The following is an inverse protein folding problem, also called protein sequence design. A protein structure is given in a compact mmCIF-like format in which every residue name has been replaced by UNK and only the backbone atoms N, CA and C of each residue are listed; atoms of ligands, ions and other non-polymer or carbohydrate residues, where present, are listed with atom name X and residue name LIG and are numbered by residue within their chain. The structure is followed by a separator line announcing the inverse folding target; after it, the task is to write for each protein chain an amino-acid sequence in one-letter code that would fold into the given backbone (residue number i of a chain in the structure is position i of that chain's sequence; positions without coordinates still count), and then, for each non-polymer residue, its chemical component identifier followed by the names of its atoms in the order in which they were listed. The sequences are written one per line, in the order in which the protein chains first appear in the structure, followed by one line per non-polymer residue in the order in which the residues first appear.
data_IF_648250377369
#
_entry.id   IF_648250377369
#
_cell.length_a   1.000
_cell.length_b   1.000
_cell.length_c   1.000
_cell.angle_alpha   90.00
_cell.angle_beta   90.00
_cell.angle_gamma   90.00
#
_symmetry.space_group_name_H-M   'P 1'
#
loop_
_entity.id
_entity.type
_entity.pdbx_description
1 polymer ?
#
# COMPACT_ATOMS: atom_id res chain seq x y z
N UNK A 1 7.56 -7.57 26.59
CA UNK A 1 7.66 -7.88 25.30
C UNK A 1 8.25 -6.65 24.64
N UNK A 2 9.46 -7.31 23.96
CA UNK A 2 9.67 -6.27 22.89
C UNK A 2 9.57 -5.60 21.37
N UNK A 3 8.26 -5.05 21.58
CA UNK A 3 8.23 -4.87 20.04
C UNK A 3 9.26 -4.23 18.76
N UNK A 4 10.30 -3.89 19.27
CA UNK A 4 11.33 -3.67 18.21
C UNK A 4 11.36 -4.68 17.28
N UNK A 5 11.31 -6.20 18.02
CA UNK A 5 12.04 -7.55 17.16
C UNK A 5 10.87 -7.88 15.42
N UNK A 6 9.62 -6.93 15.96
CA UNK A 6 8.78 -6.81 14.32
C UNK A 6 9.42 -6.20 13.60
N UNK A 7 10.17 -5.34 13.71
CA UNK A 7 10.74 -4.45 12.89
C UNK A 7 12.45 -5.05 12.40
N UNK A 8 12.27 -6.31 12.78
CA UNK A 8 13.47 -7.32 11.91
C UNK A 8 13.21 -8.17 11.04
N UNK A 9 11.56 -8.30 10.74
CA UNK A 9 10.89 -8.59 9.70
C UNK A 9 11.28 -7.95 8.30
N UNK A 10 11.61 -8.47 7.04
CA UNK A 10 11.82 -7.97 5.85
C UNK A 10 9.95 -7.73 5.50
N UNK A 11 9.53 -6.24 5.22
CA UNK A 11 8.43 -6.13 4.16
C UNK A 11 8.75 -5.24 3.02
N UNK A 12 7.64 -5.62 2.41
CA UNK A 12 7.62 -5.25 0.75
C UNK A 12 6.64 -4.09 0.79
N UNK A 13 6.57 -3.20 -0.24
CA UNK A 13 5.74 -2.01 -0.01
C UNK A 13 5.02 -2.38 -2.04
N UNK A 14 4.22 -1.42 -1.40
CA UNK A 14 2.76 -2.56 -2.27
C UNK A 14 1.39 -1.09 -2.17
N UNK A 15 0.97 -1.20 -3.21
CA UNK A 15 0.06 -0.18 -3.56
C UNK A 15 -1.49 -1.50 -3.84
N UNK A 16 -2.10 -1.27 -2.85
CA UNK A 16 -3.56 -2.30 -2.89
C UNK A 16 -4.64 -1.14 -3.34
N UNK A 17 -5.19 -1.84 -4.88
CA UNK A 17 -6.42 -0.90 -4.89
C UNK A 17 -7.69 -1.82 -5.18
N UNK A 18 -8.77 -1.48 -5.34
CA UNK A 18 -10.21 -1.84 -6.15
C UNK A 18 -11.28 -0.96 -6.48
N UNK A 19 -11.97 -1.50 -7.11
CA UNK A 19 -13.04 -0.86 -7.42
C UNK A 19 -14.38 -1.38 -7.05
N UNK A 20 -15.65 -0.42 -6.67
CA UNK A 20 -17.01 -0.39 -6.16
C UNK A 20 -18.27 0.21 -7.47
N UNK A 21 -18.46 -0.40 -7.96
CA UNK A 21 -18.79 0.50 -8.99
C UNK A 21 -18.01 1.62 -10.07
N UNK A 22 -18.48 2.64 -10.19
CA UNK A 22 -17.66 3.82 -10.88
C UNK A 22 -16.16 4.29 -9.40
N UNK A 23 -16.36 4.20 -8.59
CA UNK A 23 -15.31 4.61 -7.38
C UNK A 23 -14.45 3.52 -6.95
N UNK A 24 -13.12 3.96 -8.00
CA UNK A 24 -12.14 3.63 -7.65
C UNK A 24 -10.99 3.90 -6.17
N UNK A 25 -10.73 3.07 -5.23
CA UNK A 25 -9.88 3.53 -3.96
C UNK A 25 -8.71 2.70 -4.09
N UNK A 26 -7.45 3.04 -3.37
CA UNK A 26 -6.41 2.06 -2.87
C UNK A 26 -5.53 2.18 -1.40
N UNK A 27 -4.30 1.63 -1.05
CA UNK A 27 -3.82 2.15 0.27
C UNK A 27 -2.70 1.43 -0.15
N UNK A 28 -1.89 2.03 0.60
CA UNK A 28 -0.14 1.18 0.45
C UNK A 28 -0.41 0.00 2.08
N UNK A 29 -0.15 -1.24 1.64
CA UNK A 29 0.30 -2.30 2.79
C UNK A 29 2.07 -2.68 2.42
N UNK A 30 2.15 -3.44 3.93
CA UNK A 30 3.60 -3.68 3.90
C UNK A 30 3.20 -5.09 3.67
N UNK A 31 2.18 -5.75 2.96
CA UNK A 31 2.31 -7.47 3.85
C UNK A 31 1.27 -7.97 2.23
N UNK A 32 2.21 -8.16 1.56
CA UNK A 32 1.71 -8.99 0.33
C UNK A 32 2.87 -10.30 0.34
N UNK A 33 2.08 -10.91 0.26
CA UNK A 33 3.57 -12.55 0.17
C UNK A 33 2.50 -13.75 -0.58
N UNK A 34 3.39 -14.24 -1.43
CA UNK A 34 2.87 -15.60 -2.12
C UNK A 34 2.26 -16.32 -1.36
N UNK A 35 0.95 -17.48 -0.78
CA UNK A 35 0.52 -17.93 -0.17
C UNK A 35 1.00 -19.66 -0.96
N UNK A 36 0.60 -19.97 -2.27
CA UNK A 36 0.30 -20.68 -2.56
C UNK A 36 1.31 -20.67 -4.04
N UNK A 37 1.19 -21.81 -4.85
CA UNK A 37 1.96 -21.97 -5.98
C UNK A 37 1.10 -22.44 -7.46
N UNK A 38 0.21 -23.08 -6.47
CA UNK A 38 -0.34 -23.98 -7.64
C UNK A 38 -1.94 -24.76 -6.95
N UNK A 39 -3.07 -23.30 -7.07
CA UNK A 39 -2.59 -22.46 -8.12
C UNK A 39 -2.12 -21.28 -7.46
N UNK A 40 -2.01 -20.30 -7.93
CA UNK A 40 -1.10 -18.90 -7.25
C UNK A 40 -2.10 -18.33 -6.32
N UNK A 41 -1.87 -18.09 -5.16
CA UNK A 41 -2.46 -17.59 -4.26
C UNK A 41 -1.65 -16.18 -3.81
N UNK A 42 -2.15 -15.85 -3.41
CA UNK A 42 -1.77 -13.94 -2.85
C UNK A 42 -2.36 -13.68 -1.36
N UNK A 43 -1.67 -13.31 -0.19
CA UNK A 43 -1.98 -12.97 0.91
C UNK A 43 -1.96 -11.35 1.40
N UNK A 44 -2.42 -10.58 1.66
CA UNK A 44 -2.81 -9.29 2.28
C UNK A 44 -3.16 -9.23 3.25
N UNK A 45 -2.56 -8.19 4.44
CA UNK A 45 -3.34 -7.68 5.46
C UNK A 45 -3.86 -6.04 5.25
N UNK A 46 -5.35 -6.05 5.31
CA UNK A 46 -5.21 -4.48 5.44
C UNK A 46 -5.72 -4.37 6.53
N UNK A 47 -5.67 -2.89 7.20
CA UNK A 47 -5.90 -2.18 8.36
C UNK A 47 -7.64 -1.99 8.32
N UNK A 48 -8.31 -2.49 9.14
CA UNK A 48 -10.11 -1.91 9.05
C UNK A 48 -10.01 -0.87 8.87
N UNK A 49 -9.10 0.19 9.97
CA UNK A 49 -9.75 1.79 9.41
C UNK A 49 -9.36 2.07 7.73
N UNK A 50 -8.93 1.63 7.04
CA UNK A 50 -8.68 2.10 6.26
C UNK A 50 -9.97 1.62 4.79
N UNK A 51 -10.22 2.78 4.09
CA UNK A 51 -11.60 2.93 3.59
C UNK A 51 -11.43 1.67 2.04
N UNK A 52 -10.40 1.36 1.43
CA UNK A 52 -9.64 0.25 0.99
C UNK A 52 -10.63 -1.09 1.62
N UNK A 53 -10.35 -1.09 2.70
CA UNK A 53 -10.47 -2.97 3.10
C UNK A 53 -11.97 -2.88 2.86
N UNK A 54 -13.09 -2.29 3.57
CA UNK A 54 -13.99 -2.16 3.57
C UNK A 54 -14.90 -2.65 1.74
N UNK A 55 -13.88 -1.68 1.06
CA UNK A 55 -13.95 -1.65 -0.38
C UNK A 55 -14.03 -3.23 -0.70
N UNK A 56 -13.04 -3.76 -0.74
CA UNK A 56 -12.47 -5.58 -0.92
C UNK A 56 -13.25 -6.42 -0.11
N UNK A 57 -13.87 -6.04 0.86
CA UNK A 57 -14.27 -6.58 1.89
C UNK A 57 -15.94 -6.94 1.49
N UNK A 58 -16.32 -6.00 0.59
CA UNK A 58 -17.72 -5.81 -0.48
C UNK A 58 -17.09 -6.38 -1.58
N UNK A 59 -16.45 -6.20 -2.30
CA UNK A 59 -16.35 -5.99 -3.85
C UNK A 59 -15.87 -8.16 -4.42
N UNK A 60 -15.06 -8.48 -2.95
CA UNK A 60 -14.64 -9.68 -3.31
C UNK A 60 -13.23 -9.86 -4.18
N UNK A 61 -12.65 -8.32 -4.75
CA UNK A 61 -11.47 -7.99 -5.86
C UNK A 61 -11.00 -7.22 -5.79
N UNK A 62 -9.50 -7.42 -5.88
CA UNK A 62 -8.35 -6.22 -5.60
C UNK A 62 -7.32 -6.27 -6.14
N UNK A 63 -6.33 -5.53 -6.76
CA UNK A 63 -5.26 -5.68 -7.91
C UNK A 63 -4.47 -5.16 -6.29
N UNK A 64 -3.25 -5.91 -6.34
CA UNK A 64 -1.50 -5.06 -5.72
C UNK A 64 -0.71 -4.77 -6.96
N UNK A 65 -0.08 -3.73 -7.06
CA UNK A 65 0.98 -2.91 -7.72
C UNK A 65 2.28 -2.63 -6.69
N UNK A 66 3.34 -3.59 -7.23
CA UNK A 66 4.45 -3.48 -6.28
C UNK A 66 4.79 -2.65 -6.22
N UNK A 67 5.58 -1.91 -5.56
CA UNK A 67 6.58 -0.35 -5.48
C UNK A 67 7.76 -0.82 -6.00
N UNK A 68 8.07 0.17 -6.85
CA UNK A 68 9.83 0.01 -7.42
C UNK A 68 10.60 1.18 -6.30
N UNK A 69 11.80 0.95 -6.39
CA UNK A 69 12.81 2.08 -5.97
C UNK A 69 12.33 3.33 -6.79
N UNK A 70 11.88 3.14 -7.96
CA UNK A 70 11.63 4.96 -8.67
C UNK A 70 10.62 5.11 -8.44
N UNK A 71 9.57 4.76 -7.36
CA UNK A 71 8.61 5.63 -6.52
C UNK A 71 8.89 6.86 -5.51
N UNK A 72 8.20 7.86 -6.00
CA UNK A 72 8.45 9.23 -5.60
C UNK A 72 7.60 8.98 -4.26
N UNK A 73 8.13 10.30 -3.75
CA UNK A 73 7.09 10.68 -2.34
C UNK A 73 5.79 10.70 -2.97
N UNK A 74 5.58 11.51 -3.22
CA UNK A 74 3.83 12.24 -4.13
C UNK A 74 2.97 10.47 -4.08
N UNK A 75 3.59 9.27 -4.58
CA UNK A 75 2.67 8.23 -4.70
C UNK A 75 2.72 7.79 -3.61
N UNK A 76 3.73 7.94 -2.25
CA UNK A 76 3.11 7.25 -1.15
C UNK A 76 2.01 7.78 -0.26
N UNK A 77 2.30 9.36 -0.74
CA UNK A 77 1.22 10.45 0.13
C UNK A 77 0.27 10.22 -0.26
N UNK A 78 -0.15 9.58 -2.02
CA UNK A 78 -1.84 9.87 -2.34
C UNK A 78 -2.21 8.41 -1.77
N UNK A 79 -1.42 7.77 -1.49
CA UNK A 79 -1.99 5.97 -1.44
C UNK A 79 -2.15 5.74 -0.20
N UNK A 80 -0.51 6.11 0.76
CA UNK A 80 -0.88 6.17 1.78
C UNK A 80 -1.19 7.02 3.38
N UNK A 81 -0.87 8.29 2.84
CA UNK A 81 -1.69 9.42 4.22
C UNK A 81 -2.38 10.06 4.15
N UNK A 82 -3.14 9.59 2.92
CA UNK A 82 -5.08 10.15 2.39
C UNK A 82 -6.08 9.09 2.61
N UNK A 83 -7.22 9.49 3.33
CA UNK A 83 -8.29 8.09 3.36
C UNK A 83 -9.45 8.64 2.21
N UNK A 84 -9.55 7.29 1.85
CA UNK A 84 -10.57 7.40 -0.05
C UNK A 84 -11.76 8.08 0.71
N UNK A 85 -12.09 7.88 1.76
CA UNK A 85 -13.33 8.45 2.47
C UNK A 85 -13.60 10.22 2.33
N UNK A 86 -12.29 10.92 2.53
CA UNK A 86 -12.26 12.24 2.18
C UNK A 86 -12.27 12.77 0.78
N UNK A 87 -10.94 11.96 0.29
CA UNK A 87 -10.70 12.71 -1.09
C UNK A 87 -10.69 11.37 -1.74
N UNK A 88 -10.96 12.10 -3.46
CA UNK A 88 -10.74 10.61 -4.70
C UNK A 88 -9.30 10.79 -5.14
N UNK A 89 -8.96 9.92 -4.51
CA UNK A 89 -7.50 9.25 -5.26
C UNK A 89 -6.85 8.96 -6.50
N UNK A 90 -7.85 9.32 -7.51
CA UNK A 90 -7.93 8.94 -8.47
C UNK A 90 -8.82 9.79 -9.78
N UNK A 91 -9.16 10.85 -8.98
CA UNK A 91 -10.00 12.19 -9.80
C UNK A 91 -9.11 12.60 -10.60
N UNK A 92 -7.99 13.25 -10.21
CA UNK A 92 -6.64 13.86 -11.26
C UNK A 92 -5.11 12.95 -11.37
N UNK A 93 -5.75 11.85 -11.01
CA UNK A 93 -4.49 10.60 -11.14
C UNK A 93 -4.55 9.33 -12.80
N UNK A 94 -3.75 9.73 -13.75
CA UNK A 94 -4.13 9.21 -14.58
C UNK A 94 -2.88 7.88 -14.93
N UNK A 95 -1.52 7.87 -14.07
CA UNK A 95 -0.79 6.90 -14.24
C UNK A 95 -1.60 5.52 -13.94
N UNK A 96 -2.64 4.88 -14.09
CA UNK A 96 -2.87 3.55 -13.97
C UNK A 96 -3.46 2.96 -14.93
N UNK A 97 -3.74 1.56 -15.15
CA UNK A 97 -4.25 1.21 -16.26
C UNK A 97 -5.41 0.10 -15.26
N UNK A 98 -6.08 -0.39 -16.21
CA UNK A 98 -7.21 -1.28 -15.45
C UNK A 98 -7.09 -3.03 -15.82
N UNK A 99 -6.91 -3.98 -14.76
CA UNK A 99 -6.85 -5.20 -15.23
C UNK A 99 -7.94 -5.98 -15.43
N UNK A 100 -8.28 -7.26 -16.57
CA UNK A 100 -9.15 -7.84 -16.79
C UNK A 100 -10.19 -7.55 -15.83
N UNK A 101 -9.99 -7.62 -14.19
CA UNK A 101 -11.26 -7.41 -13.66
C UNK A 101 -11.83 -6.07 -13.26
N UNK A 102 -11.61 -5.17 -14.33
CA UNK A 102 -11.93 -4.22 -14.68
C UNK A 102 -11.19 -3.02 -12.98
N UNK A 103 -10.12 -3.54 -12.21
CA UNK A 103 -9.85 -2.64 -11.08
C UNK A 103 -8.31 -2.17 -11.48
N UNK A 104 -8.47 -0.62 -11.63
CA UNK A 104 -6.88 -0.17 -11.31
C UNK A 104 -6.05 -0.87 -10.78
N UNK A 105 -4.48 -0.81 -11.41
CA UNK A 105 -3.52 -1.06 -11.21
C UNK A 105 -2.45 0.01 -11.43
N UNK A 106 -1.41 0.65 -10.73
CA UNK A 106 -0.61 1.34 -10.94
C UNK A 106 0.39 1.20 -11.60
N UNK A 107 0.51 1.95 -12.81
CA UNK A 107 2.45 1.92 -13.69
C UNK A 107 3.14 2.80 -13.43
N UNK A 108 3.29 3.93 -12.74
CA UNK A 108 4.05 5.01 -12.23
C UNK A 108 4.85 4.30 -10.82
N UNK A 109 5.88 4.41 -10.96
CA UNK A 109 6.86 4.34 -10.15
C UNK A 109 6.60 2.01 -9.39
N UNK A 110 5.59 1.34 -10.48
CA UNK A 110 5.47 -0.10 -9.69
C UNK A 110 6.45 -0.49 -11.09
N UNK A 111 6.69 -1.91 -10.76
CA UNK A 111 7.36 -3.33 -11.24
C UNK A 111 6.96 -3.94 -11.66
N UNK A 112 5.46 -4.75 -11.25
CA UNK A 112 4.67 -5.49 -11.37
C UNK A 112 3.44 -5.15 -11.09
N UNK A 113 1.98 -6.30 -11.22
CA UNK A 113 0.73 -5.42 -10.49
C UNK A 113 0.28 -7.19 -10.97
N UNK A 114 -0.51 -7.83 -9.85
CA UNK A 114 -1.03 -8.94 -9.66
C UNK A 114 -2.90 -8.53 -9.25
N UNK A 115 -3.51 -9.20 -10.27
CA UNK A 115 -4.89 -9.25 -10.09
C UNK A 115 -5.46 -10.40 -9.18
N UNK A 116 -6.30 -9.68 -8.04
CA UNK A 116 -6.71 -11.18 -7.07
C UNK A 116 -8.92 -11.32 -7.17
N UNK A 117 -8.91 -12.71 -7.03
CA UNK A 117 -10.17 -12.62 -6.24
C UNK A 117 -10.06 -13.07 -5.07
N UNK A 118 -10.83 -12.73 -4.18
CA UNK A 118 -10.68 -13.02 -2.69
C UNK A 118 -11.82 -14.56 -2.85
N UNK A 119 -10.94 -15.35 -2.21
CA UNK A 119 -11.09 -16.46 -1.67
C UNK A 119 -11.78 -17.04 -0.03
N UNK A 120 -10.80 -16.42 0.55
CA UNK A 120 -11.20 -16.24 2.15
C UNK A 120 -10.52 -15.10 2.85
N UNK A 121 -11.34 -14.47 4.16
CA UNK A 121 -11.10 -13.61 5.32
C UNK A 121 -10.63 -14.33 5.87
N UNK A 122 -9.51 -13.55 6.39
CA UNK A 122 -9.90 -14.00 8.29
C UNK A 122 -9.51 -12.92 9.25
N UNK A 123 -10.34 -12.68 10.10
CA UNK A 123 -10.23 -11.78 11.49
C UNK A 123 -9.18 -11.51 11.96
N UNK A 124 -8.67 -10.69 12.62
CA UNK A 124 -6.97 -10.01 12.74
C UNK A 124 -7.00 -9.47 14.16
N UNK A 125 -8.34 -8.89 14.13
CA UNK A 125 -9.02 -7.95 14.90
C UNK A 125 -8.91 -6.46 14.48
N UNK A 126 -7.50 -5.90 14.44
CA UNK A 126 -7.20 -4.63 13.99
C UNK A 126 -7.06 -4.35 12.42
N UNK A 127 -6.78 -5.89 11.96
CA UNK A 127 -6.44 -5.61 10.12
C UNK A 127 -7.51 -7.26 9.63
N UNK A 128 -8.10 -7.25 8.49
CA UNK A 128 -8.06 -8.53 7.54
C UNK A 128 -7.44 -9.52 6.96
N UNK A 129 -6.82 -9.92 6.73
CA UNK A 129 -6.32 -10.78 6.16
C UNK A 129 -7.42 -11.16 4.92
N UNK A 130 -7.04 -10.79 3.76
CA UNK A 130 -7.60 -11.57 2.55
C UNK A 130 -6.72 -12.95 1.77
N UNK A 131 -7.27 -13.80 1.76
CA UNK A 131 -6.41 -15.00 0.63
C UNK A 131 -7.18 -14.77 -1.04
N UNK A 132 -6.22 -14.60 -1.52
CA UNK A 132 -7.02 -15.17 -3.02
C UNK A 132 -6.36 -15.49 -4.09
N UNK A 133 -7.01 -15.85 -5.09
CA UNK A 133 -6.49 -16.66 -6.35
C UNK A 133 -5.97 -15.80 -7.03
N UNK A 134 -4.60 -15.38 -8.06
CA UNK A 134 -4.11 -14.79 -8.41
C UNK A 134 -4.77 -14.98 -9.95
N UNK A 135 -5.62 -14.12 -10.58
CA UNK A 135 -6.19 -14.34 -11.82
C UNK A 135 -5.51 -13.54 -13.21
N UNK A 136 -4.39 -12.44 -12.90
CA UNK A 136 -3.71 -11.87 -13.79
C UNK A 136 -2.28 -11.15 -13.15
N UNK A 137 -1.51 -11.57 -13.66
CA UNK A 137 -0.04 -10.96 -13.49
C UNK A 137 0.91 -10.07 -14.72
N UNK A 138 1.50 -9.82 -14.32
CA UNK A 138 2.57 -8.48 -15.26
C UNK A 138 3.95 -8.62 -14.75
N UNK A 139 4.69 -8.64 -15.10
CA UNK A 139 5.63 -7.72 -14.58
C UNK A 139 6.11 -5.82 -15.72
N UNK A 140 6.16 -5.33 -15.32
CA UNK A 140 6.07 -4.17 -15.80
C UNK A 140 6.76 -2.87 -16.27
N UNK A 141 8.03 -3.48 -15.25
CA UNK A 141 9.65 -3.26 -15.53
C UNK A 141 10.69 -3.82 -14.74
N UNK A 142 11.58 -3.91 -15.14
CA UNK A 142 13.12 -4.21 -14.53
C UNK A 142 13.78 -3.60 -13.13
N UNK A 143 13.07 -2.50 -12.71
CA UNK A 143 13.71 -1.87 -11.62
C UNK A 143 13.66 -2.83 -10.46
N UNK A 144 14.04 -2.39 -9.64
CA UNK A 144 14.15 -3.06 -7.94
C UNK A 144 13.12 -2.52 -7.29
N UNK A 145 11.91 -3.84 -6.86
CA UNK A 145 11.03 -3.75 -5.75
C UNK A 145 11.58 -2.95 -4.64
N UNK A 146 10.83 -1.53 -4.46
CA UNK A 146 10.92 -1.05 -2.98
C UNK A 146 10.76 -1.72 -1.99
N UNK A 147 11.17 -1.85 -0.81
CA UNK A 147 11.05 -2.47 0.61
C UNK A 147 10.94 -1.58 1.48
N UNK A 148 9.82 -2.10 3.23
CA UNK A 148 10.15 -0.86 3.52
C UNK A 148 10.83 0.08 4.59
N UNK A 149 11.83 -1.12 4.57
CA UNK A 149 13.50 -0.16 4.75
C UNK A 149 13.94 0.67 4.19
N UNK A 150 13.93 0.56 2.86
CA UNK A 150 14.68 1.48 1.47
C UNK A 150 13.48 2.94 1.92
N UNK A 151 12.28 2.22 1.88
CA UNK A 151 11.53 4.14 1.88
C UNK A 151 11.40 4.69 3.40
N UNK A 152 11.63 4.01 4.56
CA UNK A 152 12.11 4.72 5.55
C UNK A 152 13.44 5.72 5.77
N UNK A 153 14.35 4.55 4.75
CA UNK A 153 15.86 5.78 4.63
C UNK A 153 16.09 6.75 3.78
N UNK A 154 15.58 6.49 2.41
CA UNK A 154 15.65 6.86 1.03
C UNK A 154 14.64 8.16 1.16
N UNK A 155 13.37 7.69 0.85
CA UNK A 155 11.95 7.73 0.43
C UNK A 155 11.36 9.09 1.32
N UNK A 156 11.07 8.48 2.39
CA UNK A 156 10.36 9.43 3.68
C UNK A 156 10.93 10.59 4.02
N UNK A 157 10.18 11.56 3.36
CA UNK A 157 10.80 12.97 4.59
C UNK A 157 10.80 12.70 5.62
N UNK A 158 12.19 13.37 6.06
CA UNK A 158 12.82 12.81 7.46
C UNK A 158 12.28 14.70 8.94
N UNK A 159 11.69 14.60 9.46
CA UNK A 159 11.32 15.58 10.32
C UNK A 159 12.29 16.42 10.15
N UNK A 160 11.94 18.14 10.49
CA UNK A 160 12.97 18.91 10.22
C UNK A 160 13.13 19.99 11.74
N UNK A 161 14.66 19.74 12.44
CA UNK A 161 14.64 20.42 13.47
C UNK A 161 14.09 21.78 13.66
N UNK A 162 12.97 22.60 14.52
CA UNK A 162 12.69 23.55 14.32
C UNK A 162 12.97 24.46 15.37
N UNK A 163 14.02 23.71 16.09
CA UNK A 163 14.58 24.89 17.73
C UNK A 163 14.79 23.92 18.98
N UNK A 164 15.06 24.50 19.89
CA UNK A 164 15.00 23.82 21.25
C UNK A 164 13.44 23.99 22.20
N UNK A 165 13.15 23.25 22.83
CA UNK A 165 12.41 23.94 23.88
C UNK A 165 12.70 24.20 25.48
N UNK A 166 11.98 24.79 26.08
CA UNK A 166 12.52 25.24 26.99
C UNK A 166 13.24 24.48 28.04
N UNK A 167 12.99 23.43 28.07
CA UNK A 167 14.19 22.04 28.86
C UNK A 167 15.37 21.80 27.97
N UNK A 168 15.58 22.61 26.92
CA UNK A 168 16.47 22.32 26.26
C UNK A 168 16.77 20.89 25.27
N UNK A 169 15.79 20.29 25.08
CA UNK A 169 15.19 19.33 24.10
C UNK A 169 15.00 19.85 22.67
N UNK A 170 15.62 19.40 21.95
CA UNK A 170 15.50 19.36 20.34
C UNK A 170 13.96 19.13 19.91
N UNK A 171 13.44 20.54 19.27
CA UNK A 171 11.58 20.57 19.02
C UNK A 171 11.91 19.24 17.48
N UNK A 172 11.11 18.66 17.04
CA UNK A 172 11.06 18.42 15.37
C UNK A 172 9.62 18.75 14.79
N UNK A 173 9.93 19.27 13.75
CA UNK A 173 8.19 19.27 12.88
C UNK A 173 8.40 18.00 12.01
N UNK A 174 7.14 17.52 12.25
CA UNK A 174 7.01 16.67 10.70
C UNK A 174 6.65 16.79 9.83
N UNK A 175 7.42 17.02 8.57
CA UNK A 175 7.58 17.50 7.19
C UNK A 175 6.47 17.15 6.01
N UNK A 176 5.53 16.32 7.02
CA UNK A 176 3.95 15.92 6.33
C UNK A 176 3.14 16.49 6.46
N UNK A 177 2.96 16.38 7.99
CA UNK A 177 1.83 16.92 8.48
C UNK A 177 1.70 18.05 9.46
N UNK A 178 2.89 18.61 9.33
CA UNK A 178 3.55 19.42 10.39
C UNK A 178 3.25 19.76 11.82
N UNK A 179 3.33 18.64 12.54
CA UNK A 179 2.93 18.05 13.75
C UNK A 179 4.64 18.11 14.40
#
# INVERSE_FOLDING_TARGET
MNNKAMHKLSYGLYIVTTKDGEKANGCIVNTAIQAASTPNQLCICINKANYTHDMVLKTGVFNVSVLSKTALFPLYQRFGFQSGREVDKFADYTAYKNAENGVPYIIEGTNAYLAVKVSQTVDLGSHTMFIGEVTEMEVLSEEPSANYEYYQEEVKPKPEEVGKAADGQTVWRCTICGY
#
